data_IF_845783242731
#
_entry.id   IF_845783242731
#
_cell.length_a   1.000
_cell.length_b   1.000
_cell.length_c   1.000
_cell.angle_alpha   90.00
_cell.angle_beta   90.00
_cell.angle_gamma   90.00
#
_symmetry.space_group_name_H-M   'P 1'
#
loop_
_entity.id
_entity.type
_entity.pdbx_description
1 polymer ?
#
# COMPACT_ATOMS: atom_id res chain seq x y z
N UNK A 1 19.21 -20.70 -6.85
CA UNK A 1 19.77 -21.24 -5.61
C UNK A 1 19.41 -19.68 -4.44
N UNK A 2 19.49 -19.21 -4.52
CA UNK A 2 19.94 -18.44 -3.73
C UNK A 2 18.29 -17.82 -2.92
N UNK A 3 17.13 -17.70 -3.81
CA UNK A 3 15.86 -16.90 -3.12
C UNK A 3 15.61 -18.83 -1.87
N UNK A 4 16.10 -19.98 -2.42
CA UNK A 4 15.73 -21.23 -1.49
C UNK A 4 16.25 -20.71 -0.02
N UNK A 5 17.45 -19.95 0.05
CA UNK A 5 17.57 -19.35 1.08
C UNK A 5 16.61 -18.91 2.56
N UNK A 6 15.88 -18.05 2.12
CA UNK A 6 15.08 -16.91 2.80
C UNK A 6 13.71 -17.75 3.15
N UNK A 7 13.30 -18.41 1.86
CA UNK A 7 11.82 -19.32 2.68
C UNK A 7 12.46 -20.42 1.80
N UNK A 8 10.65 -21.59 2.53
CA UNK A 8 10.41 -23.04 2.31
C UNK A 8 9.98 -22.83 1.19
N UNK A 9 9.06 -21.66 0.71
CA UNK A 9 8.19 -21.58 0.03
C UNK A 9 8.47 -20.80 -1.11
N UNK A 10 8.46 -21.03 -2.56
CA UNK A 10 8.69 -20.14 -3.55
C UNK A 10 7.22 -19.64 -3.88
N UNK A 11 7.12 -18.13 -4.69
CA UNK A 11 6.12 -17.71 -5.43
C UNK A 11 6.85 -17.59 -7.43
N UNK A 12 6.27 -18.08 -7.61
CA UNK A 12 6.67 -18.06 -8.93
C UNK A 12 5.17 -17.10 -9.93
N UNK A 13 5.58 -15.82 -10.20
CA UNK A 13 4.80 -14.86 -10.90
C UNK A 13 4.96 -14.90 -12.51
N UNK A 14 3.69 -14.39 -13.22
CA UNK A 14 4.19 -13.76 -14.78
C UNK A 14 4.77 -12.24 -14.29
N UNK A 15 5.72 -12.22 -14.69
CA UNK A 15 6.17 -10.66 -14.94
C UNK A 15 5.65 -9.72 -15.57
N UNK A 16 5.57 -8.52 -15.54
CA UNK A 16 4.66 -7.54 -15.99
C UNK A 16 5.58 -6.23 -16.43
N UNK A 17 6.09 -6.68 -18.03
CA UNK A 17 7.22 -5.63 -18.27
C UNK A 17 6.61 -3.73 -18.48
N UNK A 18 7.30 -3.16 -18.13
CA UNK A 18 7.00 -1.73 -17.77
C UNK A 18 5.62 -1.79 -17.07
N UNK A 19 4.96 -2.42 -16.56
CA UNK A 19 3.96 -1.78 -15.26
C UNK A 19 4.40 -1.02 -14.23
N UNK A 20 3.88 -0.25 -13.96
CA UNK A 20 3.59 1.01 -13.07
C UNK A 20 3.44 0.49 -11.71
N UNK A 21 4.53 0.89 -10.93
CA UNK A 21 4.04 0.73 -9.25
C UNK A 21 2.97 1.82 -8.89
N UNK A 22 1.90 1.35 -8.10
CA UNK A 22 1.08 2.10 -7.68
C UNK A 22 0.74 1.94 -6.19
N UNK A 23 0.73 2.67 -5.21
CA UNK A 23 0.56 2.55 -4.43
C UNK A 23 -0.38 3.08 -3.58
N UNK A 24 -1.85 2.57 -2.49
CA UNK A 24 -2.60 3.03 -1.94
C UNK A 24 -2.33 2.92 -0.22
N UNK A 25 -3.04 3.84 0.76
CA UNK A 25 -3.04 3.46 1.72
C UNK A 25 -4.78 3.78 2.34
N UNK A 26 -5.04 2.35 2.94
CA UNK A 26 -5.87 2.09 3.66
C UNK A 26 -6.09 1.97 4.93
N UNK A 27 -6.87 2.64 6.09
CA UNK A 27 -7.61 3.15 7.30
C UNK A 27 -8.58 3.00 7.76
N UNK A 28 -8.84 2.18 8.64
CA UNK A 28 -9.61 1.86 9.73
C UNK A 28 -9.91 0.68 9.98
N UNK A 29 -11.13 0.19 10.18
CA UNK A 29 -11.72 -1.18 10.90
C UNK A 29 -12.94 -2.00 9.86
N UNK A 30 -14.61 -1.20 10.84
CA UNK A 30 -15.42 -1.92 10.02
C UNK A 30 -15.91 -1.33 8.91
N UNK A 31 -15.08 0.18 8.55
CA UNK A 31 -15.42 0.79 7.57
C UNK A 31 -14.11 1.79 7.04
N UNK A 32 -13.09 0.88 6.27
CA UNK A 32 -11.86 1.08 5.75
C UNK A 32 -12.10 2.73 4.89
N UNK A 33 -11.28 3.42 4.72
CA UNK A 33 -10.90 4.58 4.21
C UNK A 33 -9.68 4.60 3.48
N UNK A 34 -9.98 5.01 2.27
CA UNK A 34 -8.66 4.89 1.56
C UNK A 34 -8.03 6.70 0.78
N UNK A 35 -6.62 6.73 0.76
CA UNK A 35 -6.18 8.12 0.41
C UNK A 35 -6.30 7.60 -1.25
N UNK A 36 -6.04 8.95 -1.43
CA UNK A 36 -5.11 8.83 -3.31
C UNK A 36 -4.36 7.96 -3.29
N UNK A 37 -4.37 7.71 -4.30
CA UNK A 37 -2.62 6.67 -4.87
C UNK A 37 -1.67 7.44 -5.52
N UNK A 38 -0.53 7.02 -5.12
CA UNK A 38 0.23 7.80 -5.33
C UNK A 38 1.52 6.68 -6.30
N UNK A 39 2.15 6.92 -7.24
CA UNK A 39 3.04 6.47 -8.02
C UNK A 39 4.39 6.43 -7.57
N UNK A 40 5.50 4.90 -7.61
CA UNK A 40 6.45 5.19 -7.32
C UNK A 40 7.46 4.82 -8.96
N UNK A 41 8.27 5.67 -8.95
CA UNK A 41 9.10 5.63 -10.46
C UNK A 41 10.45 4.86 -10.05
N UNK A 42 10.92 4.29 -10.40
CA UNK A 42 12.14 3.76 -10.10
C UNK A 42 13.42 4.94 -10.59
N UNK A 43 14.34 4.87 -10.21
CA UNK A 43 15.51 5.80 -10.78
C UNK A 43 15.88 4.95 -12.45
N UNK A 44 15.89 3.84 -12.06
CA UNK A 44 16.51 3.28 -13.31
C UNK A 44 15.34 2.23 -13.94
N UNK A 45 15.44 2.36 -15.38
CA UNK A 45 15.03 1.23 -16.21
C UNK A 45 15.80 0.57 -17.39
N UNK A 46 16.57 1.42 -17.87
CA UNK A 46 17.71 0.76 -18.40
C UNK A 46 19.25 1.47 -18.63
N UNK A 47 20.35 0.97 -18.00
CA UNK A 47 21.77 1.67 -18.53
C UNK A 47 22.06 1.81 -19.49
N UNK A 48 21.74 3.30 -19.63
CA UNK A 48 22.92 4.16 -20.52
C UNK A 48 24.04 4.54 -20.01
N UNK A 49 25.42 4.62 -20.62
CA UNK A 49 26.49 4.53 -19.91
C UNK A 49 26.82 6.18 -19.08
N UNK A 50 26.18 7.39 -19.25
CA UNK A 50 26.00 8.55 -18.70
C UNK A 50 25.67 8.46 -17.11
N UNK A 51 25.12 7.48 -16.50
CA UNK A 51 24.57 7.40 -15.13
C UNK A 51 25.80 7.88 -13.77
N UNK A 52 26.77 7.88 -14.40
CA UNK A 52 27.83 7.56 -13.09
C UNK A 52 28.35 8.29 -12.81
N UNK A 53 27.44 9.92 -11.93
CA UNK A 53 27.48 10.75 -11.22
C UNK A 53 26.19 11.90 -10.19
N UNK A 54 25.60 10.85 -10.56
CA UNK A 54 24.30 11.24 -9.41
C UNK A 54 23.19 9.77 -8.80
N UNK A 55 23.13 9.99 -7.51
CA UNK A 55 22.05 9.36 -6.49
C UNK A 55 20.78 9.44 -7.04
N UNK A 56 20.41 9.12 -7.90
CA UNK A 56 19.28 9.26 -9.00
C UNK A 56 18.36 8.38 -7.54
N UNK A 57 17.60 9.04 -6.58
CA UNK A 57 16.29 8.43 -5.67
C UNK A 57 15.45 8.07 -6.49
N UNK A 58 14.55 7.23 -6.17
CA UNK A 58 13.16 6.95 -7.01
C UNK A 58 12.16 7.86 -6.75
N UNK A 59 11.70 8.31 -7.52
CA UNK A 59 10.89 9.73 -7.37
C UNK A 59 9.45 9.35 -6.84
N UNK A 60 8.56 9.68 -6.26
CA UNK A 60 7.14 9.67 -5.53
C UNK A 60 6.16 10.68 -6.89
N UNK A 61 5.16 9.91 -7.24
CA UNK A 61 4.34 11.21 -7.49
C UNK A 61 2.70 11.20 -7.25
N UNK A 62 1.90 11.98 -6.29
CA UNK A 62 0.84 11.69 -5.43
C UNK A 62 0.16 13.59 -6.25
N UNK A 63 -0.99 13.15 -6.89
CA UNK A 63 -1.49 11.74 -6.52
C UNK A 63 -1.08 11.09 -7.97
N UNK A 64 -0.94 9.89 -7.78
CA UNK A 64 -0.23 9.12 -9.57
C UNK A 64 -1.55 9.24 -10.58
N UNK A 65 -0.73 9.83 -11.97
CA UNK A 65 -1.52 9.65 -12.97
C UNK A 65 -2.29 9.37 -13.56
N UNK A 66 -3.39 9.07 -13.20
CA UNK A 66 -4.09 7.79 -13.62
C UNK A 66 -5.68 8.45 -13.51
N UNK A 67 -6.50 8.00 -14.54
CA UNK A 67 -7.87 8.92 -14.92
C UNK A 67 -8.88 8.19 -13.97
N UNK A 68 -9.81 9.05 -14.13
CA UNK A 68 -10.90 8.52 -12.76
C UNK A 68 -11.37 6.74 -12.79
N UNK A 69 -11.94 6.33 -13.73
CA UNK A 69 -11.77 4.74 -13.57
C UNK A 69 -10.98 4.09 -13.20
N UNK A 70 -9.63 4.16 -13.38
CA UNK A 70 -8.25 3.56 -12.54
C UNK A 70 -8.43 3.71 -11.50
N UNK A 71 -8.73 5.40 -11.28
CA UNK A 71 -8.86 5.42 -9.60
C UNK A 71 -9.65 5.01 -8.83
N UNK A 72 -11.14 4.70 -9.34
CA UNK A 72 -12.14 4.30 -8.48
C UNK A 72 -11.73 2.85 -8.41
N UNK A 73 -11.11 1.66 -9.62
CA UNK A 73 -10.89 0.51 -9.34
C UNK A 73 -9.54 0.39 -8.37
N UNK A 74 -8.82 1.30 -8.13
CA UNK A 74 -7.82 1.19 -7.46
C UNK A 74 -8.24 1.08 -5.97
N UNK A 75 -9.21 2.10 -5.76
CA UNK A 75 -9.68 2.24 -4.46
C UNK A 75 -10.67 1.30 -4.12
N UNK A 76 -11.71 0.49 -4.80
CA UNK A 76 -12.37 -0.32 -4.62
C UNK A 76 -11.68 -1.66 -4.29
N UNK A 77 -10.56 -1.92 -5.16
CA UNK A 77 -9.70 -3.29 -4.95
C UNK A 77 -8.58 -3.00 -3.46
N UNK A 78 -8.09 -2.13 -3.33
CA UNK A 78 -7.64 -1.80 -1.83
C UNK A 78 -8.73 -1.82 -0.69
N UNK A 79 -9.78 -1.17 -0.59
CA UNK A 79 -11.15 -1.90 0.41
C UNK A 79 -10.99 -3.73 0.65
N UNK A 80 -11.44 -4.01 -0.83
CA UNK A 80 -11.77 -5.40 -1.20
C UNK A 80 -10.49 -6.15 -0.42
N UNK A 81 -8.83 -6.14 -1.05
CA UNK A 81 -8.10 -6.43 -0.25
C UNK A 81 -7.55 -6.60 1.48
N UNK A 82 -7.61 -5.61 1.64
CA UNK A 82 -7.72 -4.97 2.94
C UNK A 82 -8.91 -6.04 3.98
N UNK A 83 -10.38 -5.91 3.57
CA UNK A 83 -11.23 -6.78 4.17
C UNK A 83 -11.11 -8.16 3.94
N UNK A 84 -10.35 -8.93 2.73
CA UNK A 84 -9.74 -10.28 2.61
C UNK A 84 -9.18 -10.70 3.64
N UNK A 85 -8.18 -9.94 4.19
CA UNK A 85 -7.10 -10.54 4.67
C UNK A 85 -7.47 -10.01 6.45
N UNK A 86 -8.75 -10.14 6.63
CA UNK A 86 -9.29 -8.94 7.80
C UNK A 86 -8.48 -8.26 8.34
N UNK A 87 -7.84 -7.75 7.60
CA UNK A 87 -7.02 -6.16 8.14
C UNK A 87 -7.77 -5.32 9.05
N UNK A 88 -6.98 -4.72 10.26
CA UNK A 88 -7.81 -3.16 10.54
C UNK A 88 -6.52 -2.27 11.49
N UNK A 89 -6.69 -1.58 11.18
CA UNK A 89 -5.96 -0.19 11.65
C UNK A 89 -5.43 0.51 10.75
N UNK A 90 -4.20 -0.25 9.89
CA UNK A 90 -3.98 0.20 8.98
C UNK A 90 -3.37 -0.74 7.55
N UNK A 91 -3.00 -0.02 6.61
CA UNK A 91 -2.39 -1.51 5.53
C UNK A 91 -2.30 -0.69 3.96
N UNK A 92 -0.90 -0.86 3.64
CA UNK A 92 -0.79 0.09 2.06
C UNK A 92 -0.94 -1.50 1.63
N UNK A 93 -1.64 -1.36 -0.09
CA UNK A 93 -2.26 -1.82 -1.08
C UNK A 93 -1.33 -1.32 -2.08
N UNK A 94 -0.42 -2.36 -2.98
CA UNK A 94 0.78 -1.82 -3.95
C UNK A 94 0.00 -2.74 -4.82
N UNK A 95 0.03 -2.37 -6.36
CA UNK A 95 -0.58 -2.44 -7.10
C UNK A 95 0.38 -2.35 -8.73
N UNK A 96 0.29 -3.00 -9.48
CA UNK A 96 0.97 -2.74 -10.69
C UNK A 96 -0.36 -2.30 -11.80
N UNK A 97 0.20 -1.38 -12.33
CA UNK A 97 -0.54 -0.83 -13.55
C UNK A 97 -0.06 -1.23 -14.59
N UNK A 98 -0.71 -2.18 -15.59
CA UNK A 98 0.02 -2.76 -17.01
C UNK A 98 0.10 -1.68 -18.17
N UNK A 99 0.48 -1.44 -19.68
CA UNK A 99 0.94 -1.05 -20.60
C UNK A 99 -0.64 -0.96 -21.13
N UNK A 100 -1.84 -1.76 -20.84
CA UNK A 100 -3.12 -1.48 -21.50
C UNK A 100 -4.16 -1.41 -20.54
N UNK A 101 -3.45 -0.79 -19.22
CA UNK A 101 -4.26 0.10 -18.03
C UNK A 101 -4.98 -1.02 -17.40
N UNK A 102 -4.71 -2.41 -17.08
CA UNK A 102 -5.34 -3.19 -16.41
C UNK A 102 -4.22 -3.47 -14.45
N UNK A 103 -5.38 -3.24 -14.08
CA UNK A 103 -4.95 -3.05 -12.49
C UNK A 103 -4.53 -4.58 -12.36
N UNK A 104 -3.42 -4.70 -11.30
CA UNK A 104 -3.57 -5.91 -10.42
C UNK A 104 -2.78 -5.86 -9.19
N UNK A 105 -3.57 -5.97 -7.77
CA UNK A 105 -3.27 -6.45 -6.51
C UNK A 105 -1.77 -7.16 -6.52
N UNK A 106 -1.02 -6.41 -6.11
CA UNK A 106 0.51 -7.25 -5.90
C UNK A 106 0.56 -7.65 -4.49
N UNK A 107 0.08 -6.86 -3.40
CA UNK A 107 1.06 -7.04 -2.61
C UNK A 107 -0.35 -6.08 -1.34
N UNK A 108 -0.58 -6.94 0.01
CA UNK A 108 -0.86 -6.18 1.28
C UNK A 108 0.23 -5.72 2.27
N UNK A 109 0.54 -4.75 2.43
CA UNK A 109 1.33 -4.61 4.04
C UNK A 109 0.82 -4.05 5.00
N UNK A 110 0.61 -5.05 6.44
CA UNK A 110 -0.26 -4.35 6.93
C UNK A 110 0.41 -3.53 8.10
N UNK A 111 1.87 -3.64 8.26
CA UNK A 111 2.94 -2.41 8.99
C UNK A 111 3.98 -1.88 7.78
N UNK A 112 3.36 -1.06 7.29
CA UNK A 112 3.58 0.19 5.98
C UNK A 112 4.82 0.82 7.19
N UNK A 113 5.86 1.17 5.89
CA UNK A 113 6.94 1.91 6.57
C UNK A 113 6.17 3.53 6.86
N UNK A 114 7.33 3.98 7.75
CA UNK A 114 7.12 5.40 8.39
C UNK A 114 7.64 6.35 8.73
N UNK A 115 8.34 6.09 7.88
CA UNK A 115 10.07 7.00 7.51
C UNK A 115 9.44 8.49 6.61
N UNK A 116 10.33 9.47 7.11
CA UNK A 116 10.15 10.63 6.15
C UNK A 116 10.09 10.49 4.61
N UNK A 117 10.21 9.49 3.85
CA UNK A 117 9.95 9.29 2.64
C UNK A 117 8.81 7.93 2.65
N UNK A 118 8.69 7.26 3.71
CA UNK A 118 7.95 6.39 3.37
C UNK A 118 6.29 6.59 3.03
N UNK A 119 5.86 5.92 1.87
CA UNK A 119 4.69 6.51 1.15
C UNK A 119 3.23 6.62 1.86
N UNK A 120 2.92 5.55 2.69
CA UNK A 120 2.01 5.68 3.68
C UNK A 120 1.47 7.25 4.35
N UNK A 121 2.34 7.49 5.08
CA UNK A 121 1.78 9.13 5.41
C UNK A 121 1.41 9.63 5.19
N UNK A 122 2.29 9.85 3.85
CA UNK A 122 2.56 10.46 2.57
C UNK A 122 1.21 11.05 1.92
N UNK A 123 0.80 10.05 1.19
CA UNK A 123 -0.49 9.25 1.06
C UNK A 123 -1.73 10.31 1.72
N UNK A 124 -1.84 9.59 3.06
CA UNK A 124 -3.00 10.25 4.19
C UNK A 124 -2.65 11.68 4.13
N UNK A 125 -1.56 12.27 4.06
CA UNK A 125 -0.71 13.86 4.22
C UNK A 125 -2.06 14.56 2.96
N UNK A 126 -1.14 13.90 1.73
CA UNK A 126 -1.88 14.51 0.24
C UNK A 126 -3.47 14.20 0.50
N UNK A 127 -3.92 13.20 0.70
CA UNK A 127 -5.61 13.21 0.66
C UNK A 127 -6.30 14.35 2.49
N UNK A 128 -5.49 15.18 3.16
CA UNK A 128 -5.98 15.65 3.94
C UNK A 128 -5.59 15.26 5.28
N UNK A 129 -5.35 14.54 5.31
CA UNK A 129 -5.43 13.96 6.76
C UNK A 129 -3.61 13.97 7.24
N UNK A 130 -3.27 15.04 8.47
CA UNK A 130 -2.08 15.19 8.71
C UNK A 130 -1.60 13.95 9.76
N UNK A 131 -0.18 14.05 9.77
CA UNK A 131 0.57 13.29 10.20
C UNK A 131 0.52 12.58 11.87
N UNK A 132 -0.39 13.53 12.34
CA UNK A 132 -0.51 13.50 14.05
C UNK A 132 -1.94 13.20 14.03
N UNK A 133 -2.73 13.70 13.40
CA UNK A 133 -4.16 13.19 12.78
C UNK A 133 -4.16 11.71 12.82
N UNK A 134 -3.26 11.17 11.47
CA UNK A 134 -3.18 9.95 11.22
C UNK A 134 -2.61 9.12 12.57
N UNK A 135 -1.80 9.69 13.36
CA UNK A 135 -1.67 8.53 14.11
C UNK A 135 -2.98 8.68 15.48
N UNK A 136 -3.54 9.85 15.71
CA UNK A 136 -4.58 9.86 16.64
C UNK A 136 -5.53 8.84 16.13
N UNK A 137 -5.83 9.02 15.02
CA UNK A 137 -6.77 7.90 14.42
C UNK A 137 -6.53 6.43 14.34
N UNK A 138 -5.13 5.58 14.26
CA UNK A 138 -4.80 4.58 14.01
C UNK A 138 -4.67 3.97 15.82
N UNK A 139 -4.46 4.89 16.97
CA UNK A 139 -4.39 4.81 18.55
C UNK A 139 -6.09 4.92 18.74
N UNK A 140 -7.31 5.48 17.88
CA UNK A 140 -8.20 5.67 18.64
C UNK A 140 -8.82 4.17 18.01
N UNK A 141 -8.57 3.17 16.50
CA UNK A 141 -9.00 1.94 16.43
C UNK A 141 -8.71 1.15 16.77
N UNK A 142 -7.12 0.87 17.40
CA UNK A 142 -6.84 0.07 17.86
C UNK A 142 -7.44 -0.42 19.45
N UNK A 143 -7.83 1.27 20.14
CA UNK A 143 -8.77 1.05 21.55
C UNK A 143 -9.79 0.49 20.82
N UNK A 144 -10.65 0.47 20.22
CA UNK A 144 -11.68 0.12 19.76
C UNK A 144 -11.76 -1.21 19.35
N UNK A 145 -11.11 -1.78 18.85
CA UNK A 145 -11.04 -2.90 18.46
C UNK A 145 -10.66 -3.98 19.64
N UNK A 146 -9.70 -2.93 20.62
CA UNK A 146 -9.05 -3.83 22.08
C UNK A 146 -10.33 -4.28 22.77
N UNK A 147 -11.33 -2.76 22.51
CA UNK A 147 -12.87 -3.31 23.53
C UNK A 147 -13.96 -4.38 22.91
N UNK A 148 -13.90 -4.45 21.50
CA UNK A 148 -14.70 -5.46 20.86
C UNK A 148 -14.24 -6.52 20.99
N UNK A 149 -12.95 -7.03 21.08
CA UNK A 149 -12.48 -8.07 21.47
C UNK A 149 -12.64 -8.34 23.25
N UNK A 150 -12.86 -8.14 23.70
CA UNK A 150 -12.87 -7.63 25.35
C UNK A 150 -14.30 -8.29 25.70
N UNK A 151 -15.34 -7.79 24.66
CA UNK A 151 -16.94 -7.90 24.98
C UNK A 151 -16.96 -9.54 24.15
N UNK A 152 -16.12 -10.30 23.59
CA UNK A 152 -16.12 -11.35 23.06
C UNK A 152 -16.48 -12.77 23.74
N UNK A 153 -17.26 -13.95 24.32
CA UNK A 153 -17.71 -14.57 25.15
C UNK A 153 -16.55 -15.34 24.24
N UNK A 154 -15.97 -16.04 25.93
CA UNK A 154 -14.30 -16.89 25.81
C UNK A 154 -14.92 -18.12 26.09
N UNK A 155 -15.66 -18.40 26.98
CA UNK A 155 -16.78 -19.69 27.21
C UNK A 155 -18.30 -20.03 26.65
N UNK A 156 -18.18 -21.31 26.79
CA UNK A 156 -19.70 -21.25 26.93
C UNK A 156 -20.46 -22.01 28.05
N UNK A 157 -19.99 -21.36 29.04
CA UNK A 157 -20.65 -22.19 30.23
C UNK A 157 -21.99 -21.13 30.72
#
# INVERSE_FOLDING_TARGET
ELALEYDRKLVVEQGLIGAREVECSVLGHHKPQVSLAGEIVPAHEFYDYKAKYHNEKSRLIIPAPLNDEQSQKIKDYAIRAFQAVDCSGMGRVDFFVDQQGEIFVNEINTIPGFTQISMYPKLWEHSGLPYPALLDRLIAIALEKHRERQALRTSIS
#
